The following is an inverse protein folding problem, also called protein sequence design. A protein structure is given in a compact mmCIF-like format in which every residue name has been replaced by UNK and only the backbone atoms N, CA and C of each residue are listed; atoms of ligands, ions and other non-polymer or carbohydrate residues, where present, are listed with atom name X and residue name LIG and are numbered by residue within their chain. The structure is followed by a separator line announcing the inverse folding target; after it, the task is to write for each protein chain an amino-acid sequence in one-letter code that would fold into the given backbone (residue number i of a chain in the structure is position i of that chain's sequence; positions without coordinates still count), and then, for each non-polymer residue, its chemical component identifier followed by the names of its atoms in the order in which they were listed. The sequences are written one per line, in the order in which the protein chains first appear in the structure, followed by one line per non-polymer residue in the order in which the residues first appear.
data_IF_004255071130
#
_entry.id   IF_004255071130
#
_cell.length_a   1.000
_cell.length_b   1.000
_cell.length_c   1.000
_cell.angle_alpha   90.00
_cell.angle_beta   90.00
_cell.angle_gamma   90.00
#
_symmetry.space_group_name_H-M   'P 1'
#
loop_
_entity.id
_entity.type
_entity.pdbx_description
1 polymer ?
#
# COMPACT_ATOMS: atom_id res chain seq x y z
N UNK A 1 -3.99 -9.12 23.79
CA UNK A 1 -3.37 -7.77 23.75
C UNK A 1 -3.41 -7.15 21.90
N UNK A 2 -3.75 -5.85 21.87
CA UNK A 2 -3.56 -5.51 21.08
C UNK A 2 -2.08 -4.99 20.16
N UNK A 3 -2.33 -5.21 18.62
CA UNK A 3 -1.11 -4.66 17.86
C UNK A 3 -1.79 -3.41 16.90
N UNK A 4 -0.55 -3.15 16.41
CA UNK A 4 -1.07 -2.05 15.13
C UNK A 4 -0.84 -2.94 13.49
N UNK A 5 -1.97 -2.64 13.03
CA UNK A 5 -1.82 -3.85 11.94
C UNK A 5 -2.18 -2.61 10.16
N UNK A 6 -1.24 -3.73 9.09
CA UNK A 6 -2.08 -2.74 7.62
C UNK A 6 -2.52 -4.14 7.08
N UNK A 7 -3.41 -3.53 5.91
CA UNK A 7 -3.45 -4.65 4.96
C UNK A 7 -2.84 -4.02 3.67
N UNK A 8 -1.52 -4.72 3.01
CA UNK A 8 -0.80 -4.33 1.66
C UNK A 8 -1.30 -5.73 0.66
N UNK A 9 -1.31 -4.57 -0.50
CA UNK A 9 -1.15 -5.69 -1.70
C UNK A 9 0.66 -5.59 -2.29
N UNK A 10 0.80 -6.65 -2.08
CA UNK A 10 2.63 -6.79 -2.57
C UNK A 10 2.52 -7.24 -4.20
N UNK A 11 3.63 -6.92 -4.86
CA UNK A 11 3.64 -7.06 -6.17
C UNK A 11 4.53 -8.93 -5.78
N UNK A 12 4.04 -9.18 -6.95
CA UNK A 12 4.30 -11.05 -7.33
C UNK A 12 5.82 -10.81 -6.71
N UNK A 13 6.21 -12.23 -5.99
CA UNK A 13 7.51 -12.48 -5.54
C UNK A 13 8.21 -13.11 -6.85
N UNK A 14 9.35 -12.72 -6.56
CA UNK A 14 10.08 -12.91 -7.68
C UNK A 14 10.19 -12.09 -9.18
N UNK A 15 9.09 -11.37 -9.35
CA UNK A 15 8.60 -10.40 -10.12
C UNK A 15 9.50 -9.22 -10.45
N UNK A 16 10.16 -8.55 -11.59
CA UNK A 16 10.68 -7.60 -11.90
C UNK A 16 10.83 -6.35 -11.20
N UNK A 17 9.06 -6.22 -10.78
CA UNK A 17 8.76 -4.72 -9.75
C UNK A 17 9.53 -5.47 -8.48
N UNK A 18 8.87 -6.48 -8.20
CA UNK A 18 9.62 -6.79 -6.72
C UNK A 18 10.98 -6.66 -6.53
N UNK A 19 11.83 -7.27 -7.32
CA UNK A 19 13.16 -7.20 -7.26
C UNK A 19 13.60 -5.64 -7.10
N UNK A 20 13.32 -5.07 -8.35
CA UNK A 20 13.84 -3.80 -8.98
C UNK A 20 13.61 -2.80 -7.64
N UNK A 21 12.07 -2.89 -6.98
CA UNK A 21 11.67 -2.20 -6.20
C UNK A 21 12.60 -2.82 -4.68
N UNK A 22 12.34 -3.41 -4.61
CA UNK A 22 13.16 -3.81 -3.29
C UNK A 22 14.59 -3.54 -2.87
N UNK A 23 15.43 -4.07 -4.01
CA UNK A 23 17.20 -3.69 -4.38
C UNK A 23 17.20 -2.06 -3.89
N UNK A 24 16.54 -1.56 -5.03
CA UNK A 24 16.14 0.01 -4.92
C UNK A 24 16.12 0.30 -2.73
N UNK A 25 14.68 0.29 -2.58
CA UNK A 25 14.18 0.13 -1.69
C UNK A 25 15.40 0.32 -0.47
N UNK A 26 16.14 -1.06 -0.60
CA UNK A 26 17.49 -1.49 0.90
C UNK A 26 18.31 -0.77 0.55
N UNK A 27 18.73 0.14 -0.65
CA UNK A 27 20.11 0.77 -1.63
C UNK A 27 19.69 2.16 -0.51
N UNK A 28 18.81 2.58 -0.73
CA UNK A 28 18.07 3.72 -0.59
C UNK A 28 18.17 4.15 0.84
N UNK A 29 17.88 3.22 1.63
CA UNK A 29 17.42 2.80 3.45
C UNK A 29 19.25 2.93 3.99
N UNK A 30 19.81 2.05 2.81
CA UNK A 30 21.07 1.62 3.41
C UNK A 30 21.87 3.21 3.36
N UNK A 31 21.44 4.01 2.47
CA UNK A 31 22.49 5.44 2.37
C UNK A 31 22.08 6.66 2.91
N UNK A 32 20.76 7.00 3.33
CA UNK A 32 19.92 7.25 3.54
C UNK A 32 19.51 7.14 5.40
N UNK A 33 19.80 6.33 5.66
CA UNK A 33 19.60 6.16 7.23
C UNK A 33 20.59 7.45 8.29
N UNK A 34 22.10 7.82 7.83
CA UNK A 34 22.28 8.82 8.27
C UNK A 34 21.71 10.62 8.07
N UNK A 35 20.69 10.52 7.19
CA UNK A 35 20.06 11.62 6.58
C UNK A 35 18.80 11.45 7.35
N UNK A 36 18.37 10.42 8.28
CA UNK A 36 16.94 10.11 9.18
C UNK A 36 16.27 9.10 7.95
N UNK A 37 16.61 8.50 7.25
CA UNK A 37 15.36 7.01 6.64
C UNK A 37 15.30 6.33 7.38
N UNK A 38 14.25 5.77 7.32
CA UNK A 38 13.85 3.95 8.02
C UNK A 38 15.19 3.02 7.53
N UNK A 39 14.48 1.82 8.29
CA UNK A 39 14.94 0.77 7.71
C UNK A 39 14.49 0.23 6.24
N UNK A 40 15.27 -0.50 5.73
CA UNK A 40 13.86 -1.55 4.50
C UNK A 40 13.20 -2.12 4.54
N UNK A 41 12.19 -2.09 4.25
CA UNK A 41 10.61 -2.95 3.92
C UNK A 41 10.34 -3.08 2.76
N UNK A 42 9.68 -3.94 2.79
CA UNK A 42 8.80 -5.28 1.73
C UNK A 42 8.44 -4.30 0.75
N UNK A 43 8.27 -4.12 -0.58
CA UNK A 43 7.55 -3.09 -1.76
C UNK A 43 6.17 -3.77 -1.61
N UNK A 44 5.62 -2.70 -1.44
CA UNK A 44 4.09 -2.70 -0.95
C UNK A 44 3.31 -1.84 -2.14
N UNK A 45 1.76 -1.55 -2.01
CA UNK A 45 0.89 -0.52 -1.67
C UNK A 45 -0.33 -0.92 -0.73
N UNK A 46 -0.39 -0.01 -0.02
CA UNK A 46 -1.27 0.10 1.01
C UNK A 46 -2.62 0.30 0.70
N UNK A 47 -3.05 -0.59 1.30
CA UNK A 47 -4.79 -0.38 0.90
C UNK A 47 -5.42 0.20 2.25
N UNK A 48 -4.96 -0.42 3.72
CA UNK A 48 -5.58 0.38 4.71
C UNK A 48 -4.29 -0.54 5.59
N UNK A 49 -4.16 0.91 6.64
CA UNK A 49 -2.79 0.51 7.37
C UNK A 49 -3.39 1.68 9.02
N UNK A 50 -2.48 1.05 10.34
CA UNK A 50 -2.54 1.69 11.41
C UNK A 50 -3.70 1.78 12.32
N UNK A 51 -4.35 0.42 11.68
CA UNK A 51 -5.61 0.17 12.34
C UNK A 51 -4.84 -0.96 13.99
N UNK A 52 -5.76 -0.26 14.73
CA UNK A 52 -5.44 -1.45 16.00
C UNK A 52 -6.68 -2.42 16.16
N UNK A 53 -6.26 -4.33 16.97
CA UNK A 53 -6.96 -5.10 17.26
C UNK A 53 -6.40 -6.26 17.73
N UNK A 54 -6.75 -7.15 18.33
CA UNK A 54 -6.05 -8.49 18.49
C UNK A 54 -5.88 -8.90 17.14
N UNK A 55 -4.88 -9.99 17.05
CA UNK A 55 -4.45 -11.15 15.76
C UNK A 55 -5.30 -11.63 15.27
N UNK A 56 -6.69 -12.29 16.48
CA UNK A 56 -7.61 -13.00 15.90
C UNK A 56 -8.44 -12.01 15.10
N UNK A 57 -8.66 -10.88 15.87
CA UNK A 57 -9.12 -9.95 14.78
C UNK A 57 -8.86 -9.33 13.34
N UNK A 58 -7.48 -8.90 13.02
CA UNK A 58 -7.07 -9.13 12.30
C UNK A 58 -7.04 -10.25 11.21
N UNK A 59 -6.86 -11.17 11.45
CA UNK A 59 -6.93 -12.56 10.84
C UNK A 59 -8.28 -12.69 9.99
N UNK A 60 -9.19 -12.75 11.24
CA UNK A 60 -10.84 -12.83 10.64
C UNK A 60 -10.77 -11.98 9.64
N UNK A 61 -11.11 -10.51 9.75
CA UNK A 61 -10.89 -9.23 8.67
C UNK A 61 -10.10 -9.86 7.59
N UNK A 62 -9.31 -9.54 7.65
CA UNK A 62 -7.81 -9.97 5.95
C UNK A 62 -8.91 -11.10 5.36
N UNK A 63 -9.34 -11.85 6.10
CA UNK A 63 -9.70 -13.48 5.39
C UNK A 63 -11.63 -12.83 4.85
N UNK A 64 -12.28 -12.17 5.54
CA UNK A 64 -13.34 -11.50 5.12
C UNK A 64 -13.43 -11.13 4.27
N UNK A 65 -12.13 -9.59 4.06
CA UNK A 65 -12.00 -8.93 3.35
C UNK A 65 -11.46 -9.71 2.43
N UNK A 66 -10.48 -10.58 1.82
CA UNK A 66 -10.05 -11.43 0.60
C UNK A 66 -11.45 -12.04 -0.17
N UNK A 67 -12.46 -12.70 0.73
CA UNK A 67 -13.48 -12.89 0.23
C UNK A 67 -14.73 -11.89 0.08
N UNK A 68 -14.16 -10.90 0.54
CA UNK A 68 -15.31 -9.88 -0.67
C UNK A 68 -14.66 -8.76 -1.89
N UNK A 69 -13.61 -9.50 -1.87
CA UNK A 69 -13.05 -8.57 -3.07
C UNK A 69 -12.38 -9.79 -4.18
N UNK A 70 -12.35 -9.03 -5.48
CA UNK A 70 -12.31 -9.88 -6.63
C UNK A 70 -10.47 -9.23 -6.76
N UNK A 71 -9.59 -9.89 -7.51
CA UNK A 71 -8.43 -9.50 -7.77
C UNK A 71 -8.46 -7.99 -8.35
N UNK A 72 -7.33 -7.52 -7.99
CA UNK A 72 -6.93 -5.48 -7.94
C UNK A 72 -6.03 -5.55 -9.02
N UNK A 73 -6.64 -4.69 -9.95
CA UNK A 73 -5.27 -3.81 -10.97
C UNK A 73 -4.52 -3.20 -9.85
N UNK A 74 -3.07 -3.06 -9.71
CA UNK A 74 -2.30 -1.89 -9.17
C UNK A 74 -1.75 -1.38 -10.40
N UNK A 75 -2.07 -0.71 -11.04
CA UNK A 75 -1.67 0.12 -12.28
C UNK A 75 -2.33 0.84 -13.08
N UNK A 76 -1.57 1.92 -13.88
CA UNK A 76 -0.20 1.76 -13.70
C UNK A 76 0.59 2.71 -13.15
N UNK A 77 1.89 2.36 -12.95
CA UNK A 77 2.64 3.57 -12.13
C UNK A 77 2.51 4.74 -13.07
N UNK A 78 2.75 6.22 -12.43
CA UNK A 78 2.49 7.25 -13.29
C UNK A 78 3.57 7.73 -12.94
N UNK A 79 4.47 8.00 -11.56
CA UNK A 79 5.79 8.61 -11.64
C UNK A 79 6.11 8.85 -9.96
N UNK A 80 7.62 9.12 -10.05
CA UNK A 80 7.70 9.18 -8.95
C UNK A 80 8.26 10.52 -8.74
N UNK A 81 7.14 10.55 -6.84
CA UNK A 81 7.33 12.14 -6.29
C UNK A 81 8.08 12.04 -5.01
N UNK A 82 8.17 13.26 -4.26
CA UNK A 82 8.16 13.17 -2.99
C UNK A 82 7.26 14.09 -1.99
N UNK A 83 7.46 13.45 -0.96
CA UNK A 83 5.83 13.77 -0.25
C UNK A 83 6.83 14.78 1.44
N UNK A 84 5.81 15.55 1.75
CA UNK A 84 6.30 15.82 3.67
C UNK A 84 6.41 15.04 4.76
N UNK A 85 5.62 13.89 4.52
CA UNK A 85 5.33 12.79 5.66
C UNK A 85 6.46 11.97 5.58
N UNK A 86 6.73 11.33 7.01
CA UNK A 86 7.72 9.97 7.36
C UNK A 86 7.58 8.77 6.28
N UNK A 87 6.19 8.65 6.13
CA UNK A 87 5.93 7.29 5.53
C UNK A 87 5.42 7.12 4.36
N UNK A 88 5.47 8.86 3.67
CA UNK A 88 5.53 9.43 2.34
C UNK A 88 6.39 9.98 2.08
N UNK A 89 7.67 9.68 1.91
CA UNK A 89 9.11 10.51 1.90
C UNK A 89 9.37 10.88 0.08
N UNK A 90 9.62 9.19 -0.25
CA UNK A 90 9.74 8.91 -1.24
C UNK A 90 8.90 7.95 -2.10
N UNK A 91 7.93 7.99 -3.36
CA UNK A 91 7.50 6.88 -3.72
C UNK A 91 6.80 7.07 -5.59
N UNK A 92 6.39 6.20 -5.79
CA UNK A 92 5.95 6.05 -6.49
C UNK A 92 4.57 5.78 -6.91
N UNK A 93 4.01 7.01 -7.56
CA UNK A 93 2.46 6.93 -7.32
C UNK A 93 1.40 5.75 -8.68
N UNK A 94 0.38 5.28 -8.15
CA UNK A 94 0.03 4.48 -9.09
C UNK A 94 -1.21 5.35 -9.51
N UNK A 95 -1.76 5.11 -10.79
CA UNK A 95 -2.78 5.62 -11.46
C UNK A 95 -4.03 5.33 -10.54
N UNK A 96 -5.10 6.10 -10.04
CA UNK A 96 -6.20 6.41 -9.61
C UNK A 96 -6.67 5.16 -10.27
N UNK A 97 -7.40 4.21 -9.86
CA UNK A 97 -8.58 3.09 -10.28
C UNK A 97 -10.21 3.00 -9.45
N UNK A 98 -11.26 2.94 -10.18
CA UNK A 98 -12.45 2.21 -9.05
C UNK A 98 -12.26 0.98 -8.67
N UNK A 99 -11.48 0.15 -9.04
CA UNK A 99 -11.21 -1.26 -8.27
C UNK A 99 -10.67 -1.06 -6.85
N UNK A 100 -9.36 -0.40 -7.11
CA UNK A 100 -8.38 0.03 -5.76
C UNK A 100 -9.23 0.96 -4.88
N UNK A 101 -9.66 1.67 -5.32
CA UNK A 101 -10.07 2.87 -4.64
C UNK A 101 -11.59 2.06 -3.60
N UNK A 102 -12.34 1.59 -4.73
CA UNK A 102 -12.97 0.30 -3.79
C UNK A 102 -12.89 -0.49 -3.08
N UNK A 103 -11.91 -1.38 -3.28
CA UNK A 103 -10.89 -2.40 -2.31
C UNK A 103 -10.25 -1.59 -0.97
N UNK A 104 -9.92 -0.34 -1.15
CA UNK A 104 -9.65 0.42 -0.17
C UNK A 104 -10.94 1.13 0.61
N UNK A 105 -12.34 1.36 0.36
CA UNK A 105 -13.24 1.99 0.70
C UNK A 105 -13.80 0.40 1.92
N UNK A 106 -13.48 -0.37 1.10
CA UNK A 106 -14.02 -2.05 1.80
C UNK A 106 -13.33 -2.05 2.61
N UNK A 107 -11.90 -2.27 2.58
CA UNK A 107 -11.14 -2.16 4.06
C UNK A 107 -11.02 -1.37 5.00
N UNK A 108 -11.56 -0.27 4.66
CA UNK A 108 -11.35 0.69 5.73
C UNK A 108 -12.85 0.71 6.49
N UNK A 109 -13.91 0.20 5.65
CA UNK A 109 -14.95 -0.24 6.88
C UNK A 109 -14.92 -1.64 7.45
N UNK A 110 -14.03 -2.53 6.44
CA UNK A 110 -13.98 -3.65 7.50
C UNK A 110 -12.84 -3.45 8.71
N UNK A 111 -12.10 -2.72 9.02
CA UNK A 111 -11.29 -2.41 10.01
C UNK A 111 -11.28 -1.35 11.03
N UNK A 112 -12.62 -0.41 10.43
CA UNK A 112 -13.02 0.83 11.31
C UNK A 112 -11.84 2.05 11.01
N UNK A 113 -11.43 2.12 9.96
CA UNK A 113 -10.75 3.21 9.76
C UNK A 113 -11.48 4.43 9.17
N UNK A 114 -10.87 5.66 8.90
CA UNK A 114 -11.54 6.37 7.85
C UNK A 114 -10.83 6.23 6.78
N UNK A 115 -12.05 6.16 5.64
CA UNK A 115 -11.57 5.92 4.20
C UNK A 115 -10.70 7.03 4.02
N UNK A 116 -9.40 7.14 2.57
CA UNK A 116 -8.51 8.49 2.71
C UNK A 116 -7.61 8.33 2.99
N UNK A 117 -6.22 9.08 3.15
CA UNK A 117 -4.81 8.98 3.43
C UNK A 117 -4.69 9.33 4.92
N UNK A 118 -6.23 9.84 5.64
CA UNK A 118 -5.63 10.56 6.77
C UNK A 118 -6.33 12.15 6.85
N UNK A 119 -6.90 12.45 7.52
CA UNK A 119 -7.09 14.35 7.59
C UNK A 119 -8.31 14.54 6.36
N UNK A 120 -8.69 13.74 6.25
CA UNK A 120 -10.13 14.18 5.18
C UNK A 120 -9.33 13.72 3.61
N UNK A 121 -8.51 13.67 3.32
CA UNK A 121 -7.56 13.85 1.61
C UNK A 121 -8.07 12.16 1.38
N UNK A 122 -8.33 12.41 -0.47
CA UNK A 122 -8.95 11.04 -1.10
C UNK A 122 -7.66 9.98 -0.44
N UNK A 123 -7.79 9.04 -1.14
CA UNK A 123 -6.93 7.44 -1.23
C UNK A 123 -5.82 8.15 -2.36
N UNK A 124 -4.82 7.81 -1.95
CA UNK A 124 -3.78 8.44 -3.16
C UNK A 124 -2.96 6.45 -3.18
N UNK A 125 -3.17 6.18 -4.15
CA UNK A 125 -2.71 4.59 -3.98
C UNK A 125 -0.83 4.93 -4.62
N UNK A 126 -0.02 4.73 -3.78
CA UNK A 126 1.51 4.47 -4.14
C UNK A 126 2.21 3.76 -3.28
N UNK A 127 3.35 3.34 -4.22
CA UNK A 127 4.29 2.21 -3.94
C UNK A 127 5.40 3.16 -3.27
N UNK A 128 5.72 3.13 -1.57
CA UNK A 128 6.69 4.11 -0.81
C UNK A 128 8.12 2.98 -1.69
N UNK A 129 9.31 4.50 -1.41
CA UNK A 129 10.58 3.51 -1.85
C UNK A 129 11.30 4.27 -0.77
N UNK A 130 11.22 5.09 -0.23
CA UNK A 130 11.78 6.01 0.98
C UNK A 130 10.49 6.07 1.96
N UNK A 131 11.38 6.17 3.72
CA UNK A 131 10.33 6.12 4.46
C UNK A 131 11.15 7.29 5.27
N UNK A 132 11.25 8.31 5.98
CA UNK A 132 11.97 9.17 7.28
C UNK A 132 11.53 10.35 6.66
N UNK A 133 12.28 11.47 7.48
CA UNK A 133 12.32 12.65 7.45
C UNK A 133 14.13 13.32 7.04
N UNK A 134 13.99 12.95 6.04
CA UNK A 134 14.78 13.23 4.63
C UNK A 134 15.31 14.96 4.09
N UNK A 135 16.35 15.33 4.33
CA UNK A 135 16.68 16.88 3.81
C UNK A 135 15.85 16.19 1.98
N UNK A 136 15.42 17.41 2.20
CA UNK A 136 15.11 18.00 0.12
C UNK A 136 15.77 17.71 -0.61
N UNK A 137 17.12 18.09 -0.53
CA UNK A 137 18.29 17.68 -1.51
C UNK A 137 18.09 16.04 -1.58
N UNK A 138 18.23 15.64 -0.59
CA UNK A 138 18.24 14.34 -0.73
C UNK A 138 17.43 13.28 -0.86
N UNK A 139 15.85 13.91 -0.61
CA UNK A 139 14.94 13.69 -2.06
C UNK A 139 14.84 13.49 -3.30
N UNK A 140 14.96 14.83 -3.41
CA UNK A 140 14.93 15.43 -5.08
C UNK A 140 15.98 14.32 -5.94
N UNK A 141 17.21 14.22 -4.83
CA UNK A 141 18.54 12.85 -5.58
C UNK A 141 18.13 11.89 -6.02
N UNK A 142 16.72 11.09 -4.81
CA UNK A 142 16.48 9.91 -4.83
C UNK A 142 15.47 9.86 -5.62
N UNK A 143 14.45 10.83 -6.09
CA UNK A 143 13.46 11.09 -7.08
C UNK A 143 13.54 10.82 -8.44
N UNK A 144 15.35 11.53 -8.70
CA UNK A 144 15.78 11.44 -9.93
C UNK A 144 16.30 9.96 -10.07
N UNK A 145 17.34 9.78 -9.14
CA UNK A 145 17.64 8.27 -9.16
C UNK A 145 16.05 7.14 -9.90
N UNK A 146 15.65 7.27 -8.79
CA UNK A 146 14.46 5.79 -9.09
C UNK A 146 13.58 6.46 -10.63
N UNK A 147 13.29 7.38 -10.79
CA UNK A 147 13.08 7.87 -12.01
C UNK A 147 13.84 7.29 -13.27
N UNK A 148 15.08 7.18 -13.35
CA UNK A 148 15.73 6.53 -13.82
C UNK A 148 15.97 5.34 -14.14
N UNK A 149 16.17 4.44 -13.16
CA UNK A 149 16.08 3.16 -12.46
C UNK A 149 14.57 2.45 -13.12
N UNK A 150 13.49 2.80 -12.44
CA UNK A 150 12.21 2.25 -12.17
C UNK A 150 11.27 2.73 -13.67
N UNK A 151 10.74 3.90 -13.46
CA UNK A 151 10.55 4.24 -14.71
C UNK A 151 10.81 4.03 -15.91
N UNK A 152 11.72 4.09 -16.34
CA UNK A 152 12.21 3.49 -17.97
C UNK A 152 11.83 2.17 -18.52
N UNK A 153 11.13 0.94 -17.26
CA UNK A 153 10.90 -0.19 -17.46
C UNK A 153 9.77 -0.32 -17.63
N UNK A 154 9.11 -0.78 -18.99
CA UNK A 154 7.53 -1.16 -19.32
C UNK A 154 6.99 -2.34 -18.01
N UNK A 155 7.90 -2.98 -18.05
CA UNK A 155 7.33 -4.16 -17.10
C UNK A 155 7.12 -3.68 -15.55
N UNK A 156 7.64 -2.44 -15.05
CA UNK A 156 7.21 -2.37 -13.63
C UNK A 156 6.85 -1.32 -13.97
N UNK A 157 6.50 -0.26 -14.61
CA UNK A 157 5.42 0.67 -15.05
C UNK A 157 3.94 0.45 -15.51
N UNK A 158 4.26 -0.67 -15.75
CA UNK A 158 2.42 -1.67 -16.10
C UNK A 158 2.03 -1.96 -14.74
N UNK A 159 2.55 -2.32 -13.90
CA UNK A 159 2.19 -2.17 -12.36
C UNK A 159 2.13 -4.29 -12.33
N UNK A 160 1.08 -4.58 -11.59
CA UNK A 160 0.31 -5.89 -11.45
C UNK A 160 -1.27 -6.23 -11.32
N UNK A 161 -1.74 -7.12 -11.21
CA UNK A 161 -3.16 -7.59 -10.73
C UNK A 161 -2.56 -8.16 -9.37
N UNK A 162 -3.39 -7.79 -8.32
CA UNK A 162 -2.94 -8.31 -6.94
C UNK A 162 -3.67 -9.19 -6.83
N UNK A 163 -3.31 -10.54 -6.26
CA UNK A 163 -3.77 -12.11 -6.11
C UNK A 163 -3.82 -12.34 -4.85
N UNK A 164 -3.49 -11.24 -3.98
CA UNK A 164 -3.60 -11.56 -2.68
C UNK A 164 -3.56 -10.33 -1.48
N UNK A 165 -4.29 -10.41 -0.57
CA UNK A 165 -3.99 -9.23 0.46
C UNK A 165 -2.93 -9.62 1.72
N UNK A 166 -2.12 -9.18 1.75
CA UNK A 166 -1.35 -9.33 3.02
C UNK A 166 -1.48 -8.46 4.51
N UNK A 167 -1.28 -9.53 5.03
CA UNK A 167 -1.77 -9.13 6.98
C UNK A 167 -0.17 -8.38 6.98
N UNK A 168 0.31 -7.60 7.64
CA UNK A 168 1.13 -6.65 8.33
C UNK A 168 0.99 -6.41 10.17
N UNK A 169 1.99 -6.62 10.87
CA UNK A 169 2.03 -6.04 11.99
C UNK A 169 2.98 -4.99 11.36
N UNK A 170 2.73 -4.12 11.87
CA UNK A 170 3.45 -2.42 11.59
C UNK A 170 3.32 -1.73 12.58
N UNK A 171 4.02 -1.92 13.51
CA UNK A 171 4.43 -0.81 14.69
C UNK A 171 5.06 0.77 13.98
N UNK A 172 3.67 1.56 14.04
CA UNK A 172 4.39 3.00 13.28
C UNK A 172 4.69 3.87 14.16
N UNK A 173 5.69 3.31 15.33
CA UNK A 173 6.39 3.93 16.12
C UNK A 173 7.78 3.27 15.94
N UNK A 174 7.87 2.52 15.14
CA UNK A 174 9.34 2.01 15.01
C UNK A 174 9.90 2.06 13.57
N UNK A 175 10.60 3.63 13.75
CA UNK A 175 11.14 4.18 12.58
C UNK A 175 12.46 3.29 11.71
N UNK A 176 12.73 1.88 12.53
CA UNK A 176 13.57 1.42 11.69
C UNK A 176 12.75 0.36 10.76
N UNK A 177 12.07 0.19 10.43
CA UNK A 177 10.99 -0.83 10.38
C UNK A 177 11.40 -2.62 10.61
N UNK A 178 11.93 -2.60 11.48
CA UNK A 178 12.77 -4.34 11.57
C UNK A 178 11.84 -4.67 12.64
N UNK A 179 10.58 -4.07 13.30
CA UNK A 179 9.78 -4.62 13.92
C UNK A 179 8.36 -5.35 12.75
N UNK A 180 8.49 -4.89 11.65
CA UNK A 180 7.57 -5.40 10.79
C UNK A 180 7.19 -6.63 10.23
N UNK A 181 6.50 -7.33 10.84
CA UNK A 181 6.28 -8.88 10.26
C UNK A 181 5.02 -8.80 8.93
N UNK A 182 5.19 -9.67 8.54
CA UNK A 182 4.16 -10.34 7.55
C UNK A 182 3.27 -11.30 7.97
N UNK A 183 2.37 -11.31 8.60
CA UNK A 183 1.93 -12.33 9.65
C UNK A 183 0.82 -13.47 8.57
N UNK A 184 0.16 -13.03 7.54
CA UNK A 184 -0.44 -13.81 6.88
C UNK A 184 -0.63 -13.33 5.25
N UNK A 185 -0.84 -14.11 4.63
CA UNK A 185 -1.06 -13.80 2.78
C UNK A 185 -2.57 -14.69 2.64
N UNK A 186 -3.85 -13.78 2.15
CA UNK A 186 -4.66 -14.34 2.36
C UNK A 186 -5.14 -14.35 0.74
N UNK A 187 -5.61 -14.88 -0.44
CA UNK A 187 -5.88 -14.95 -1.91
C UNK A 187 -6.98 -14.47 -1.62
N UNK A 188 -7.05 -13.56 -2.83
CA UNK A 188 -8.57 -12.73 -3.64
C UNK A 188 -9.25 -13.84 -3.94
N UNK A 189 -10.09 -13.51 -4.43
CA UNK A 189 -11.34 -14.15 -5.40
C UNK A 189 -10.58 -14.27 -6.95
N UNK A 190 -10.19 -15.82 -7.44
CA UNK A 190 -10.32 -15.50 -8.76
C UNK A 190 -12.03 -14.63 -9.31
N UNK A 191 -11.78 -13.87 -10.68
CA UNK A 191 -12.60 -13.44 -10.83
C UNK A 191 -14.39 -14.23 -11.27
N UNK A 192 -15.22 -14.35 -10.22
CA UNK A 192 -15.96 -14.93 -10.82
C UNK A 192 -17.40 -13.61 -10.04
N UNK A 193 -18.20 -13.72 -11.41
CA UNK A 193 -19.49 -12.32 -11.26
C UNK A 193 -20.02 -12.43 -9.58
N UNK A 194 -19.03 -10.90 -9.14
CA UNK A 194 -18.80 -10.29 -8.14
C UNK A 194 -20.20 -9.70 -7.44
N UNK A 195 -20.73 -9.93 -6.87
CA UNK A 195 -21.80 -9.09 -6.51
C UNK A 195 -21.87 -7.88 -6.01
N UNK A 196 -20.80 -6.96 -7.03
CA UNK A 196 -20.59 -5.64 -7.57
C UNK A 196 -22.11 -4.78 -7.27
N UNK A 197 -23.05 -5.35 -7.52
CA UNK A 197 -24.09 -4.77 -7.64
C UNK A 197 -25.10 -4.65 -6.15
N UNK A 198 -25.26 -5.30 -5.44
CA UNK A 198 -25.67 -5.13 -4.08
C UNK A 198 -24.83 -3.67 -3.40
N UNK A 199 -23.64 -4.18 -3.68
CA UNK A 199 -22.73 -2.74 -2.74
C UNK A 199 -22.68 -1.45 -2.83
N UNK A 200 -22.98 -1.64 -4.67
CA UNK A 200 -23.15 -0.46 -5.22
C UNK A 200 -24.43 0.55 -5.32
N UNK A 201 -25.44 -0.23 -5.25
CA UNK A 201 -26.95 0.00 -4.50
C UNK A 201 -27.51 0.46 -3.56
N UNK A 202 -26.21 -0.39 -2.28
CA UNK A 202 -26.51 -0.10 -1.02
C UNK A 202 -25.60 1.39 -0.41
N UNK A 203 -24.28 1.52 -1.42
CA UNK A 203 -23.89 2.55 -1.03
C UNK A 203 -24.27 3.90 -1.72
N UNK A 204 -25.25 3.82 -3.04
CA UNK A 204 -25.54 4.85 -3.38
C UNK A 204 -27.03 5.42 -2.76
N UNK A 205 -27.53 4.53 -2.40
CA UNK A 205 -29.29 4.29 -1.03
C UNK A 205 -28.46 5.23 0.29
N UNK A 206 -27.38 4.75 0.46
CA UNK A 206 -26.63 5.59 1.70
C UNK A 206 -26.26 7.25 1.58
N UNK A 207 -26.04 7.54 0.25
CA UNK A 207 -25.49 8.75 0.25
C UNK A 207 -26.14 9.64 -0.63
N UNK A 208 -27.19 9.24 -0.57
CA UNK A 208 -28.50 10.16 -1.40
C UNK A 208 -28.66 11.34 -0.66
N UNK A 209 -28.48 12.44 -0.23
CA UNK A 209 -29.38 13.16 0.30
C UNK A 209 -31.07 13.12 0.73
N UNK A 210 -31.49 13.78 1.52
CA UNK A 210 -32.86 13.34 1.33
C UNK A 210 -33.67 14.47 0.87
#
# INVERSE_FOLDING_TARGET
MTSIWSIWLEPPPGGVLEQRSGEFIRAQSARLKPHGASGAFAPHVTLVGGFECTLEEARRGAVQLAADLARIPVAPFMDVTKGGRFHQCVYMRVEPNDQLATAHAIAAEAFGVKAGNGGGSPYMPHLSLVYGDVPESEKDACVAEATAQLCGDAEIVSGWEATNVSLWRTDVGDATCESWERVELVPLRKCGLVKWARFYEDFIQRTQPP
#
